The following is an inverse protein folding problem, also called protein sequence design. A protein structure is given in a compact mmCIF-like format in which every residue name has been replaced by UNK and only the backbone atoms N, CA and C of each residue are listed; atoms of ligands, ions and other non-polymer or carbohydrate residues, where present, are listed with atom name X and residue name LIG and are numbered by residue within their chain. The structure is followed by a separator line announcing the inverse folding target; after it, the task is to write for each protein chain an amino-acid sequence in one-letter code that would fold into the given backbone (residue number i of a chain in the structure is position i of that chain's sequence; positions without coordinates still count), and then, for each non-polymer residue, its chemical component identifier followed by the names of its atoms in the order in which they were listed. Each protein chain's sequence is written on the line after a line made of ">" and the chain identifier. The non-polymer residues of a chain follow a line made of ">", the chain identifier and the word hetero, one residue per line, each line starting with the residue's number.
data_IF_012286754185
#
_entry.id   IF_012286754185
#
_cell.length_a   1.000
_cell.length_b   1.000
_cell.length_c   1.000
_cell.angle_alpha   90.00
_cell.angle_beta   90.00
_cell.angle_gamma   90.00
#
_symmetry.space_group_name_H-M   'P 1'
#
loop_
_entity.id
_entity.type
_entity.pdbx_description
1 polymer ?
#
# COMPACT_ATOMS: atom_id res chain seq x y z
N UNK A 1 -52.12 10.11 -60.62
CA UNK A 1 -50.86 10.19 -61.07
C UNK A 1 -50.46 11.29 -59.64
N UNK A 2 -48.99 10.37 -59.16
CA UNK A 2 -47.53 11.18 -58.70
C UNK A 2 -47.76 11.72 -57.16
N UNK A 3 -47.07 10.08 -55.92
CA UNK A 3 -46.94 10.61 -54.82
C UNK A 3 -45.55 11.41 -55.02
N UNK A 4 -45.65 12.34 -54.34
CA UNK A 4 -44.33 13.26 -53.25
C UNK A 4 -44.01 12.98 -51.94
N UNK A 5 -43.27 12.15 -51.79
CA UNK A 5 -42.95 12.02 -50.64
C UNK A 5 -41.35 12.75 -50.42
N UNK A 6 -41.23 13.22 -49.72
CA UNK A 6 -40.33 14.85 -49.30
C UNK A 6 -39.11 13.59 -48.29
N UNK A 7 -38.29 13.15 -48.86
CA UNK A 7 -37.28 13.20 -48.14
C UNK A 7 -36.09 14.35 -47.99
N UNK A 8 -36.09 13.96 -46.76
CA UNK A 8 -34.67 14.91 -46.22
C UNK A 8 -33.20 14.08 -46.11
N UNK A 9 -32.29 14.71 -46.55
CA UNK A 9 -30.78 13.80 -46.66
C UNK A 9 -30.60 14.06 -45.08
N UNK A 10 -30.37 12.96 -44.82
CA UNK A 10 -29.63 12.69 -43.54
C UNK A 10 -27.86 12.72 -43.29
N UNK A 11 -27.13 13.80 -43.17
CA UNK A 11 -26.28 14.08 -43.47
C UNK A 11 -25.40 13.34 -42.21
N UNK A 12 -24.82 12.24 -42.40
CA UNK A 12 -24.11 11.16 -41.83
C UNK A 12 -23.10 12.26 -41.23
N UNK A 13 -22.90 12.72 -40.17
CA UNK A 13 -21.61 13.33 -39.49
C UNK A 13 -20.55 12.47 -39.23
N UNK A 14 -19.84 12.18 -40.04
CA UNK A 14 -18.17 10.91 -39.91
C UNK A 14 -17.44 11.73 -38.48
N UNK A 15 -17.52 12.05 -37.17
CA UNK A 15 -16.65 12.57 -35.86
C UNK A 15 -15.82 11.31 -36.49
N UNK A 16 -14.31 12.22 -36.69
CA UNK A 16 -13.01 11.62 -36.55
C UNK A 16 -12.60 10.71 -35.14
N UNK A 17 -12.88 9.80 -34.71
CA UNK A 17 -13.20 8.73 -33.63
C UNK A 17 -11.52 9.07 -32.96
N UNK A 18 -10.94 9.94 -32.15
CA UNK A 18 -9.28 10.49 -31.92
C UNK A 18 -8.81 8.89 -31.41
N UNK A 19 -8.18 8.76 -31.83
CA UNK A 19 -6.70 7.28 -31.70
C UNK A 19 -5.77 8.26 -30.50
N UNK A 20 -5.73 7.90 -29.10
CA UNK A 20 -5.14 8.23 -28.55
C UNK A 20 -3.55 7.49 -28.28
N UNK A 21 -2.93 8.46 -28.29
CA UNK A 21 -1.84 7.57 -28.54
C UNK A 21 -1.31 6.84 -27.22
N UNK A 22 -0.22 5.99 -27.68
CA UNK A 22 -0.39 4.96 -26.68
C UNK A 22 0.79 5.19 -25.44
N UNK A 23 0.21 4.82 -24.45
CA UNK A 23 0.86 5.21 -23.27
C UNK A 23 2.82 4.95 -23.12
N UNK A 24 3.65 6.13 -22.95
CA UNK A 24 5.08 5.84 -22.73
C UNK A 24 5.46 4.26 -22.07
N UNK A 25 6.59 3.81 -22.30
CA UNK A 25 6.85 2.77 -21.68
C UNK A 25 6.91 3.23 -19.73
N UNK A 26 7.20 2.43 -18.70
CA UNK A 26 7.62 3.26 -17.80
C UNK A 26 8.97 3.23 -17.61
N UNK A 27 9.29 3.74 -16.56
CA UNK A 27 11.12 4.20 -16.70
C UNK A 27 11.28 2.53 -15.85
N UNK A 28 12.79 2.28 -16.43
CA UNK A 28 13.57 2.03 -16.30
C UNK A 28 13.86 1.51 -14.73
N UNK A 29 13.07 1.05 -14.13
CA UNK A 29 13.35 0.65 -12.32
C UNK A 29 14.14 -0.71 -12.34
N UNK A 30 15.37 -0.47 -11.71
CA UNK A 30 16.28 -1.11 -10.88
C UNK A 30 15.99 -1.89 -9.98
N UNK A 31 15.56 -3.13 -9.50
CA UNK A 31 15.48 -3.48 -8.19
C UNK A 31 16.62 -4.18 -7.83
N UNK A 32 17.65 -3.82 -7.06
CA UNK A 32 18.58 -4.36 -6.48
C UNK A 32 18.85 -5.19 -5.74
N UNK A 33 17.59 -5.46 -4.97
CA UNK A 33 18.11 -6.39 -3.81
C UNK A 33 16.36 -7.14 -4.26
N UNK A 34 16.58 -8.60 -3.94
CA UNK A 34 15.59 -9.06 -4.17
C UNK A 34 14.12 -9.24 -3.12
N UNK A 35 13.04 -10.35 -3.17
CA UNK A 35 11.61 -9.54 -2.74
C UNK A 35 12.13 -9.82 -1.26
N UNK A 36 13.16 -11.53 -0.31
CA UNK A 36 12.95 -10.83 0.73
C UNK A 36 13.71 -10.49 1.44
N UNK A 37 14.90 -9.32 0.65
CA UNK A 37 16.09 -8.85 1.08
C UNK A 37 15.13 -7.77 1.78
N UNK A 38 14.15 -7.08 0.53
CA UNK A 38 13.25 -5.69 0.93
C UNK A 38 12.38 -6.33 1.89
N UNK A 39 11.76 -7.30 2.17
CA UNK A 39 10.66 -7.32 3.23
C UNK A 39 11.44 -7.53 4.72
N UNK A 40 12.70 -8.10 4.83
CA UNK A 40 13.45 -8.53 5.91
C UNK A 40 14.38 -7.52 5.98
N UNK A 41 14.14 -6.26 5.73
CA UNK A 41 15.39 -5.33 5.86
C UNK A 41 15.05 -3.83 5.27
N UNK A 42 13.93 -3.71 5.47
CA UNK A 42 12.71 -2.39 5.26
C UNK A 42 11.76 -2.41 5.45
N UNK A 43 11.05 -3.20 5.29
CA UNK A 43 9.50 -3.27 5.43
C UNK A 43 8.90 -3.78 7.25
N UNK A 44 10.07 -4.97 7.35
CA UNK A 44 9.43 -5.82 8.95
C UNK A 44 10.21 -4.72 9.98
N UNK A 45 11.57 -4.17 9.66
CA UNK A 45 11.87 -3.05 10.76
C UNK A 45 10.90 -2.02 10.97
N UNK A 46 10.64 -1.42 9.82
CA UNK A 46 10.04 -0.41 9.69
C UNK A 46 8.31 -0.82 10.64
N UNK A 47 7.99 -1.80 10.17
CA UNK A 47 6.68 -2.15 11.18
C UNK A 47 6.58 -2.54 12.69
N UNK A 48 7.70 -3.14 12.90
CA UNK A 48 8.36 -3.21 13.93
C UNK A 48 8.17 -2.10 15.01
N UNK A 49 8.68 -1.20 14.65
CA UNK A 49 8.91 0.18 14.98
C UNK A 49 7.64 1.04 15.65
N UNK A 50 6.42 0.65 14.52
CA UNK A 50 5.42 1.20 14.79
C UNK A 50 4.87 0.39 16.13
N UNK A 51 4.40 -1.16 15.25
CA UNK A 51 4.27 -1.91 16.61
C UNK A 51 4.35 -1.93 18.38
N UNK A 52 6.09 -1.79 18.54
CA UNK A 52 6.55 -1.55 19.20
C UNK A 52 6.49 0.23 19.85
N UNK A 53 6.33 1.23 18.96
CA UNK A 53 5.71 2.75 19.57
C UNK A 53 4.43 2.91 20.84
N UNK A 54 3.70 2.02 20.78
CA UNK A 54 2.21 2.04 21.30
C UNK A 54 2.10 0.48 22.26
N UNK A 55 1.43 0.26 23.28
CA UNK A 55 1.02 -0.77 23.91
C UNK A 55 1.21 -0.04 25.43
N UNK A 56 0.89 -2.02 26.10
CA UNK A 56 1.10 -1.92 27.26
C UNK A 56 1.49 -3.21 27.63
N UNK A 57 2.83 -2.23 28.57
CA UNK A 57 3.81 -3.40 29.26
C UNK A 57 3.92 -3.49 30.65
N UNK A 58 3.58 -5.10 31.24
CA UNK A 58 3.27 -4.96 32.05
C UNK A 58 4.42 -5.66 33.07
N UNK A 59 4.77 -5.37 34.13
CA UNK A 59 5.58 -5.58 35.02
C UNK A 59 5.60 -6.00 36.42
N UNK A 60 5.99 -6.56 37.36
CA UNK A 60 6.08 -7.03 39.05
C UNK A 60 5.09 -5.98 39.93
N UNK A 61 5.23 -4.72 39.04
CA UNK A 61 4.68 -3.13 39.52
C UNK A 61 3.48 -3.41 39.61
N UNK A 62 3.12 -3.49 37.95
CA UNK A 62 1.64 -3.02 37.57
C UNK A 62 1.80 -3.37 36.48
N UNK A 63 0.91 -2.51 35.39
CA UNK A 63 0.24 -2.63 33.97
C UNK A 63 0.72 -0.88 33.54
N UNK A 64 1.15 -0.48 32.73
CA UNK A 64 1.54 0.66 32.23
C UNK A 64 1.65 0.95 30.64
N UNK A 65 1.07 2.01 30.09
CA UNK A 65 1.26 2.41 28.58
C UNK A 65 2.04 2.56 28.32
N UNK A 66 2.83 2.13 27.30
CA UNK A 66 3.94 2.76 26.46
C UNK A 66 3.50 3.64 24.93
N UNK A 67 4.24 4.93 24.84
CA UNK A 67 3.92 5.72 23.58
C UNK A 67 4.62 6.36 23.72
N UNK A 68 5.18 7.11 22.86
CA UNK A 68 6.41 7.94 22.14
C UNK A 68 5.83 9.44 23.12
N UNK A 69 6.67 10.19 24.02
CA UNK A 69 6.50 11.01 25.13
C UNK A 69 7.51 12.22 24.23
N UNK A 70 8.26 12.09 23.59
CA UNK A 70 9.32 13.89 23.02
C UNK A 70 8.98 13.50 21.30
N UNK A 71 8.99 14.93 21.11
CA UNK A 71 9.00 15.42 19.88
C UNK A 71 9.61 13.62 18.51
N UNK A 72 11.06 14.53 19.59
CA UNK A 72 12.41 12.98 18.45
C UNK A 72 11.50 11.44 18.37
N UNK A 73 10.98 11.17 19.30
CA UNK A 73 10.43 10.02 19.31
C UNK A 73 9.22 9.52 18.23
N UNK A 74 8.24 10.65 18.43
CA UNK A 74 7.63 10.95 17.57
C UNK A 74 8.06 10.75 16.25
N UNK A 75 8.75 11.78 16.02
CA UNK A 75 9.27 11.63 14.73
C UNK A 75 10.31 10.36 14.54
N UNK A 76 10.64 9.32 15.19
CA UNK A 76 11.40 8.03 14.80
C UNK A 76 10.13 7.25 14.42
N UNK A 77 9.30 7.39 14.76
CA UNK A 77 7.92 6.58 14.61
C UNK A 77 7.45 6.74 13.34
N UNK A 78 7.55 8.33 13.14
CA UNK A 78 7.11 8.62 11.61
C UNK A 78 8.08 8.50 10.83
N UNK A 79 9.33 8.11 10.33
CA UNK A 79 10.07 7.90 9.59
C UNK A 79 9.83 6.48 9.24
N UNK A 80 9.41 5.36 9.94
CA UNK A 80 9.14 3.93 9.88
C UNK A 80 7.68 4.06 9.75
N UNK A 81 7.04 5.06 9.42
CA UNK A 81 5.30 4.97 8.94
C UNK A 81 5.71 5.39 7.19
N UNK A 82 6.51 6.41 7.25
CA UNK A 82 7.20 6.92 5.82
C UNK A 82 7.60 5.96 4.92
N UNK A 83 8.33 4.73 5.56
CA UNK A 83 9.34 3.72 4.78
C UNK A 83 8.50 2.57 4.91
N UNK A 84 7.10 2.32 5.13
CA UNK A 84 6.66 1.61 5.26
C UNK A 84 5.69 1.69 3.64
N UNK A 85 5.16 3.61 3.50
CA UNK A 85 4.21 4.04 2.48
C UNK A 85 5.11 3.50 1.19
N UNK A 86 5.90 4.25 1.58
CA UNK A 86 7.41 4.42 0.37
C UNK A 86 7.39 2.66 -0.15
N UNK A 87 7.65 1.88 0.83
CA UNK A 87 7.92 0.67 0.65
C UNK A 87 6.33 -0.40 0.07
N UNK A 88 5.09 0.68 0.02
CA UNK A 88 4.31 -0.11 -0.90
C UNK A 88 4.32 0.12 -2.20
N UNK A 89 4.95 1.36 -2.89
CA UNK A 89 5.27 1.81 -4.24
C UNK A 89 6.35 0.54 -4.25
N UNK A 90 7.15 0.74 -3.85
CA UNK A 90 8.18 -0.03 -3.98
C UNK A 90 8.37 -2.26 -4.23
N UNK A 91 6.86 -2.01 -3.88
CA UNK A 91 6.22 -3.12 -4.11
C UNK A 91 5.59 -3.47 -5.03
N UNK A 92 4.75 -2.67 -5.85
CA UNK A 92 4.17 -2.75 -6.65
C UNK A 92 4.92 -2.66 -8.02
N UNK A 93 6.35 -2.37 -8.04
CA UNK A 93 7.23 -2.32 -9.28
C UNK A 93 6.80 -3.35 -10.08
N UNK A 94 6.91 -3.21 -11.19
CA UNK A 94 6.60 -4.52 -12.54
C UNK A 94 6.86 -5.39 -12.19
N UNK A 95 8.62 -5.64 -12.01
CA UNK A 95 9.54 -6.67 -11.65
C UNK A 95 9.15 -7.38 -10.30
N UNK A 96 8.27 -7.10 -9.41
CA UNK A 96 8.37 -7.20 -8.33
C UNK A 96 6.58 -8.27 -7.83
N UNK A 97 5.56 -7.27 -8.64
CA UNK A 97 4.34 -7.58 -8.35
C UNK A 97 3.64 -8.54 -9.28
N UNK A 98 5.18 -8.56 -10.46
CA UNK A 98 4.59 -9.37 -11.78
C UNK A 98 3.00 -9.23 -12.71
N UNK A 99 2.41 -8.36 -12.32
CA UNK A 99 1.13 -7.75 -12.42
C UNK A 99 -0.43 -8.39 -11.72
N UNK A 100 0.13 -8.82 -10.44
CA UNK A 100 -0.84 -9.62 -9.88
C UNK A 100 -1.89 -7.88 -9.35
N UNK A 101 -3.02 -8.34 -9.57
CA UNK A 101 -3.91 -7.47 -9.49
C UNK A 101 -3.89 -7.58 -7.64
N UNK A 102 -4.40 -8.71 -7.46
CA UNK A 102 -4.53 -8.99 -5.71
C UNK A 102 -3.11 -8.73 -4.99
N UNK A 103 -1.97 -8.66 -5.40
CA UNK A 103 -0.86 -7.99 -5.01
C UNK A 103 -0.96 -6.62 -4.90
N UNK A 104 -0.95 -6.37 -6.24
CA UNK A 104 -1.21 -4.24 -6.59
C UNK A 104 -1.80 -3.81 -5.39
N UNK A 105 -3.17 -4.79 -5.24
CA UNK A 105 -4.54 -4.06 -4.18
C UNK A 105 -3.76 -4.16 -2.86
N UNK A 106 -3.23 -5.09 -2.22
CA UNK A 106 -2.63 -5.14 -0.82
C UNK A 106 -1.71 -4.18 -0.72
N UNK A 107 -1.01 -4.74 -1.71
CA UNK A 107 0.30 -3.16 -1.77
C UNK A 107 -0.03 -1.50 -1.29
N UNK A 108 -1.30 -1.61 -1.87
CA UNK A 108 -1.88 -0.14 -2.17
C UNK A 108 -2.54 0.36 -0.61
N UNK A 109 -3.53 -1.30 -0.29
CA UNK A 109 -4.03 -1.22 1.01
C UNK A 109 -2.91 -0.66 2.20
N UNK A 110 -1.74 -1.08 1.76
CA UNK A 110 -0.60 -1.52 3.20
C UNK A 110 -0.15 0.36 2.54
N UNK A 111 -0.03 1.03 1.64
CA UNK A 111 0.21 2.47 1.44
C UNK A 111 -0.63 3.46 2.09
N UNK A 112 -2.67 2.99 2.00
CA UNK A 112 -3.39 3.49 2.62
C UNK A 112 -3.34 3.61 4.20
N UNK A 113 -3.08 2.41 4.87
CA UNK A 113 -2.81 2.10 6.33
C UNK A 113 -1.71 2.97 6.82
N UNK A 114 -0.51 2.74 6.09
CA UNK A 114 0.55 3.81 6.28
C UNK A 114 0.53 5.14 6.52
N UNK A 115 -0.69 5.84 5.53
CA UNK A 115 -1.01 6.98 5.66
C UNK A 115 -2.07 7.43 6.83
N UNK A 116 -3.02 6.45 7.57
CA UNK A 116 -3.75 6.88 8.55
C UNK A 116 -2.78 6.92 9.81
N UNK A 117 -1.52 5.74 9.31
CA UNK A 117 -0.66 5.70 10.78
C UNK A 117 -0.03 7.32 10.80
N UNK A 118 0.25 8.00 9.85
CA UNK A 118 1.03 9.22 9.71
C UNK A 118 0.16 9.99 9.79
N UNK A 119 -0.81 10.54 9.97
CA UNK A 119 -2.27 11.01 10.66
C UNK A 119 -2.18 10.89 12.03
N UNK A 120 -2.04 9.48 12.52
CA UNK A 120 -2.30 9.53 14.21
C UNK A 120 -1.23 9.81 14.64
N UNK A 121 -0.18 9.77 13.70
CA UNK A 121 1.48 10.34 14.41
C UNK A 121 1.28 12.02 13.99
N UNK A 122 1.06 12.44 13.77
CA UNK A 122 0.94 13.83 13.52
C UNK A 122 -0.10 14.52 14.17
N UNK A 123 -1.03 13.85 15.01
CA UNK A 123 -1.59 14.04 15.78
C UNK A 123 -1.38 13.61 17.45
N UNK A 124 -0.06 12.91 17.16
CA UNK A 124 0.22 12.09 18.69
C UNK A 124 -0.90 11.89 19.01
N UNK A 125 -1.97 10.77 18.66
CA UNK A 125 -2.79 10.02 18.98
C UNK A 125 -2.25 8.80 19.24
N UNK A 126 -1.82 8.03 20.14
CA UNK A 126 -1.92 6.73 20.28
C UNK A 126 -2.80 5.65 20.09
N UNK A 127 -4.25 5.69 20.59
CA UNK A 127 -4.80 5.04 20.62
C UNK A 127 -5.22 4.82 18.91
N UNK A 128 -5.35 5.80 18.46
CA UNK A 128 -5.60 5.52 17.00
C UNK A 128 -4.17 4.71 16.60
N UNK A 129 -3.19 5.44 16.76
CA UNK A 129 -1.81 4.32 15.99
C UNK A 129 -1.80 3.36 16.63
N UNK A 130 -2.10 3.17 17.83
CA UNK A 130 -2.32 1.10 18.17
C UNK A 130 -3.35 0.43 17.36
N UNK A 131 -4.69 1.17 17.34
CA UNK A 131 -5.87 0.65 16.12
C UNK A 131 -4.89 0.08 14.70
N UNK A 132 -4.27 1.34 13.93
CA UNK A 132 -3.61 0.99 12.48
C UNK A 132 -2.35 0.26 12.73
N UNK A 133 -1.91 -0.12 13.83
CA UNK A 133 -0.65 -0.92 14.30
C UNK A 133 -1.46 -2.44 13.60
N UNK A 134 -2.85 -2.40 14.23
CA UNK A 134 -3.76 -4.04 13.84
C UNK A 134 -3.94 -4.16 12.50
N UNK A 135 -4.51 -2.72 11.88
CA UNK A 135 -4.89 -2.85 10.33
C UNK A 135 -3.30 -3.21 9.61
N UNK A 136 -2.68 -2.65 9.85
CA UNK A 136 -1.38 -2.94 8.98
C UNK A 136 -0.89 -4.51 9.25
N UNK A 137 -1.08 -4.98 10.27
CA UNK A 137 -1.11 -6.42 10.62
C UNK A 137 -1.85 -7.41 9.58
N UNK A 138 -3.17 -6.73 9.64
CA UNK A 138 -4.06 -7.79 8.42
C UNK A 138 -3.57 -7.41 7.47
N UNK A 139 -3.03 -6.37 6.69
CA UNK A 139 -2.69 -6.16 5.16
C UNK A 139 -1.91 -7.02 5.39
N UNK A 140 -0.60 -7.13 5.88
CA UNK A 140 0.93 -7.76 5.38
C UNK A 140 0.27 -9.36 6.03
N UNK A 141 -0.78 -9.36 6.66
CA UNK A 141 -1.44 -11.50 6.52
C UNK A 141 -2.41 -11.49 5.09
N UNK A 142 -3.31 -10.53 4.84
CA UNK A 142 -3.79 -10.82 3.48
C UNK A 142 -3.06 -10.84 2.20
N UNK A 143 -1.49 -10.32 2.62
CA UNK A 143 -0.55 -10.62 1.17
C UNK A 143 0.13 -11.57 1.92
N UNK A 144 0.99 -12.18 2.54
CA UNK A 144 1.57 -12.74 2.94
C UNK A 144 0.92 -14.82 2.52
N UNK A 145 -0.20 -14.47 2.79
CA UNK A 145 -1.48 -15.94 2.73
C UNK A 145 -1.76 -16.37 1.51
N UNK A 146 -1.82 -15.32 0.84
CA UNK A 146 -1.75 -15.37 -1.13
C UNK A 146 -0.20 -15.83 -1.56
N UNK A 147 0.86 -15.12 -1.21
CA UNK A 147 2.19 -14.93 -1.62
C UNK A 147 3.37 -15.57 -1.08
N UNK A 148 3.16 -16.01 0.03
CA UNK A 148 4.01 -16.55 0.90
C UNK A 148 3.87 -17.97 1.81
N UNK A 149 2.90 -18.39 1.04
CA UNK A 149 2.90 -20.05 1.72
C UNK A 149 3.57 -20.95 1.19
N UNK A 150 4.42 -21.85 2.28
CA UNK A 150 5.53 -22.48 2.00
C UNK A 150 4.85 -24.24 0.96
N UNK A 151 5.86 -24.13 0.32
CA UNK A 151 5.32 -25.35 -0.80
C UNK A 151 5.05 -26.71 0.16
N UNK A 152 4.18 -27.48 0.18
CA UNK A 152 3.95 -28.61 1.23
C UNK A 152 5.38 -29.84 1.27
N UNK A 153 5.97 -29.90 2.04
CA UNK A 153 6.88 -30.71 2.57
C UNK A 153 6.05 -32.22 1.95
N UNK A 154 6.58 -32.71 0.72
CA UNK A 154 6.26 -33.86 0.28
C UNK A 154 6.94 -34.98 1.79
N UNK A 155 5.76 -35.99 2.06
CA UNK A 155 5.98 -36.68 2.90
C UNK A 155 7.62 -37.74 3.17
#
# INVERSE_FOLDING_TARGET
>A
MRKFAWLLPFALLVVPACSSPAPPPPPPFKTTVNMKDLMLNVLDPAADVIWESVGTIMTLEGTFEKFPATDDEWAGVRGSAIQLAESGNLLMLPTRSGGSADWIKDAQALIEASGRALKAIEAKDKDTLFTVGGDIYDVCTSCHSKFVVPTPVKP
#
